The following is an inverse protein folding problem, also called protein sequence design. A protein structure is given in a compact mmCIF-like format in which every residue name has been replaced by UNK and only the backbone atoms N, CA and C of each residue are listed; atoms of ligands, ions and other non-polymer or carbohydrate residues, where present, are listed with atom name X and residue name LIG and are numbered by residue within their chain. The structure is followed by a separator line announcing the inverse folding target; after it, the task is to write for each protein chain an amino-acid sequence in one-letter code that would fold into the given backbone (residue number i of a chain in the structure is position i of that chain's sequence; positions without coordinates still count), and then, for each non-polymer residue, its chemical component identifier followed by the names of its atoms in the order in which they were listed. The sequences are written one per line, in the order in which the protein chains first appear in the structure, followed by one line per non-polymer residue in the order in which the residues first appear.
data_IF_485184886233
#
_entry.id   IF_485184886233
#
_cell.length_a   1.000
_cell.length_b   1.000
_cell.length_c   1.000
_cell.angle_alpha   90.00
_cell.angle_beta   90.00
_cell.angle_gamma   90.00
#
_symmetry.space_group_name_H-M   'P 1'
#
loop_
_entity.id
_entity.type
_entity.pdbx_description
1 polymer ?
#
# COMPACT_ATOMS: atom_id res chain seq x y z
N UNK A 1 -15.15 0.71 25.64
CA UNK A 1 -15.45 1.35 24.31
C UNK A 1 -13.46 0.70 23.86
N UNK A 2 -13.34 0.20 23.22
CA UNK A 2 -12.43 -1.28 22.76
C UNK A 2 -11.04 -0.32 22.08
N UNK A 3 -10.88 0.84 21.80
CA UNK A 3 -9.78 1.82 21.65
C UNK A 3 -8.33 1.24 21.97
N UNK A 4 -7.27 1.62 21.95
CA UNK A 4 -6.17 1.28 22.56
C UNK A 4 -5.16 1.82 22.38
N UNK A 5 -4.55 2.75 23.66
CA UNK A 5 -3.40 3.51 23.53
C UNK A 5 -2.22 3.42 23.60
N UNK A 6 -1.19 3.42 22.94
CA UNK A 6 0.40 3.28 22.94
C UNK A 6 0.95 4.15 22.73
N UNK A 7 1.96 4.63 23.59
CA UNK A 7 2.32 5.96 24.28
C UNK A 7 3.81 5.93 24.33
N UNK A 8 4.79 7.02 24.31
CA UNK A 8 5.96 6.99 24.84
C UNK A 8 6.12 8.60 24.94
N UNK A 9 6.94 8.60 26.09
CA UNK A 9 6.63 10.06 26.81
C UNK A 9 7.75 10.37 28.09
N UNK A 10 7.96 11.54 28.24
CA UNK A 10 8.87 11.94 29.64
C UNK A 10 8.45 11.19 30.31
N UNK A 11 9.85 10.80 31.28
CA UNK A 11 9.40 9.99 33.10
C UNK A 11 8.51 11.09 33.84
N UNK A 12 7.10 10.84 34.31
CA UNK A 12 6.21 11.47 35.28
C UNK A 12 6.85 12.38 36.05
N UNK A 13 8.32 12.04 36.95
CA UNK A 13 9.14 13.38 37.54
C UNK A 13 9.51 14.41 37.01
N UNK A 14 9.25 14.59 35.99
CA UNK A 14 9.76 16.16 35.19
C UNK A 14 8.02 16.76 34.47
N UNK A 15 6.86 16.33 35.70
CA UNK A 15 6.04 17.18 35.23
C UNK A 15 5.90 18.91 35.65
N UNK A 16 7.36 19.65 34.61
CA UNK A 16 7.58 20.54 34.13
C UNK A 16 6.53 21.22 32.78
N UNK A 17 6.02 21.99 32.49
CA UNK A 17 5.60 22.58 30.81
C UNK A 17 6.35 22.51 29.63
N UNK A 18 7.37 21.54 30.01
CA UNK A 18 8.33 21.00 28.49
C UNK A 18 8.28 19.27 28.74
N UNK A 19 7.39 18.67 29.15
CA UNK A 19 7.17 17.27 28.75
C UNK A 19 6.71 16.94 27.91
N UNK A 20 7.21 15.58 26.76
CA UNK A 20 6.87 15.82 25.34
C UNK A 20 6.61 13.94 25.86
N UNK A 21 5.27 13.81 24.42
CA UNK A 21 4.74 12.63 24.16
C UNK A 21 4.69 12.11 22.61
N UNK A 22 5.02 11.24 22.17
CA UNK A 22 3.84 10.40 21.25
C UNK A 22 2.99 9.73 21.90
N UNK A 23 1.82 9.86 20.66
CA UNK A 23 1.04 8.78 21.21
C UNK A 23 0.38 7.86 19.87
N UNK A 24 0.29 6.59 19.95
CA UNK A 24 -0.64 5.67 18.58
C UNK A 24 -1.92 5.53 19.15
N UNK A 25 -3.23 6.10 19.00
CA UNK A 25 -4.41 5.42 19.24
C UNK A 25 -5.15 4.60 18.03
N UNK A 26 -5.29 3.51 18.49
CA UNK A 26 -6.23 2.27 17.66
C UNK A 26 -7.55 2.11 18.09
N UNK A 27 -8.03 2.30 16.73
CA UNK A 27 -9.65 1.84 17.09
C UNK A 27 -10.04 0.03 17.31
N UNK A 28 -11.24 -0.33 17.45
CA UNK A 28 -11.62 -1.52 17.76
C UNK A 28 -10.92 -2.70 16.77
N UNK A 29 -11.49 -2.11 16.08
CA UNK A 29 -10.52 -3.59 14.51
C UNK A 29 -9.52 -3.27 14.85
N UNK A 30 -8.42 -1.96 14.61
CA UNK A 30 -7.25 -2.30 14.61
C UNK A 30 -6.67 -2.60 15.45
N UNK A 31 -7.42 -2.37 17.41
CA UNK A 31 -6.78 -3.13 18.32
C UNK A 31 -6.80 -4.91 18.01
N UNK A 32 -7.61 -5.04 17.87
CA UNK A 32 -7.76 -6.41 17.74
C UNK A 32 -6.77 -7.31 16.74
N UNK A 33 -6.70 -6.87 15.28
CA UNK A 33 -5.70 -6.98 15.06
C UNK A 33 -4.12 -7.03 15.17
N UNK A 34 -3.75 -5.44 15.91
CA UNK A 34 -2.80 -5.68 16.69
C UNK A 34 -2.46 -6.68 17.61
N UNK A 35 -3.41 -7.03 18.50
CA UNK A 35 -3.36 -7.91 19.32
C UNK A 35 -3.10 -8.97 18.91
N UNK A 36 -3.95 -9.79 17.87
CA UNK A 36 -4.02 -10.94 17.58
C UNK A 36 -2.15 -11.12 16.40
N UNK A 37 -1.12 -9.62 15.99
CA UNK A 37 -0.53 -9.77 15.34
C UNK A 37 0.93 -10.16 16.82
N UNK A 38 0.38 -10.19 17.91
CA UNK A 38 1.44 -10.57 19.10
C UNK A 38 1.92 -8.92 19.51
N UNK A 39 0.95 -8.08 19.55
CA UNK A 39 0.81 -6.69 19.82
C UNK A 39 2.27 -6.29 19.74
N UNK A 40 2.89 -6.20 18.60
CA UNK A 40 4.44 -5.34 18.45
C UNK A 40 4.38 -4.01 18.68
N UNK A 41 5.49 -3.48 19.33
CA UNK A 41 5.31 -2.24 19.60
C UNK A 41 6.98 -1.79 20.14
N UNK A 42 7.23 0.02 19.96
CA UNK A 42 8.50 0.24 20.90
C UNK A 42 8.35 1.13 21.14
N UNK A 43 8.56 1.85 22.98
CA UNK A 43 9.16 3.29 23.12
C UNK A 43 10.18 3.70 22.61
N UNK A 44 10.53 4.38 21.73
CA UNK A 44 11.54 4.60 21.06
C UNK A 44 12.42 6.13 21.96
N UNK A 45 12.04 6.69 21.85
CA UNK A 45 12.00 7.63 22.45
C UNK A 45 10.83 8.61 23.61
N UNK A 46 11.22 10.00 24.20
CA UNK A 46 9.64 10.74 24.66
C UNK A 46 9.30 11.04 23.53
N UNK A 47 9.87 10.96 22.47
CA UNK A 47 9.18 12.02 21.01
C UNK A 47 8.91 10.82 19.94
N UNK A 48 9.02 9.52 20.41
CA UNK A 48 8.83 8.32 18.97
C UNK A 48 8.51 7.20 19.91
N UNK A 49 6.78 6.66 19.20
CA UNK A 49 6.68 5.24 19.30
C UNK A 49 6.49 4.80 18.15
N UNK A 50 6.72 3.42 17.83
CA UNK A 50 6.36 2.82 17.06
C UNK A 50 5.70 1.52 17.36
N UNK A 51 4.37 1.07 15.86
CA UNK A 51 3.29 0.08 16.50
C UNK A 51 3.28 -0.59 14.44
N UNK A 52 3.57 -1.73 15.22
CA UNK A 52 3.45 -2.79 13.93
C UNK A 52 2.76 -3.80 14.09
N UNK A 53 1.21 -3.46 13.24
CA UNK A 53 -0.28 -4.40 12.84
C UNK A 53 0.25 -5.26 11.61
N UNK A 54 0.28 -6.47 11.91
CA UNK A 54 0.11 -7.74 10.32
C UNK A 54 -1.06 -7.64 10.30
N UNK A 55 -0.98 -7.00 8.81
CA UNK A 55 -2.39 -6.91 8.38
C UNK A 55 -1.70 -8.18 7.19
N UNK A 56 -3.33 -8.64 6.85
CA UNK A 56 -3.26 -9.36 5.11
C UNK A 56 -3.85 -8.46 4.06
N UNK A 57 -2.58 -8.53 3.18
CA UNK A 57 -1.13 -9.51 2.56
C UNK A 57 -0.09 -8.29 3.19
N UNK A 58 -0.24 -7.51 3.42
CA UNK A 58 1.35 -6.73 3.82
C UNK A 58 0.66 -5.69 5.19
N UNK A 59 2.03 -6.40 6.00
CA UNK A 59 1.99 -5.31 7.33
C UNK A 59 2.12 -3.89 7.28
N UNK A 60 1.71 -3.00 8.38
CA UNK A 60 1.37 -1.52 8.50
C UNK A 60 2.68 -1.53 9.77
N UNK A 61 3.37 -0.71 9.35
CA UNK A 61 4.59 -0.26 10.58
C UNK A 61 4.19 1.18 10.30
N UNK A 62 3.66 1.80 11.48
CA UNK A 62 3.19 3.49 12.15
C UNK A 62 4.13 3.83 13.43
N UNK A 63 4.78 5.05 12.91
CA UNK A 63 5.73 5.48 13.29
C UNK A 63 5.00 6.72 14.10
N UNK A 64 4.73 7.10 15.30
CA UNK A 64 4.64 8.31 15.76
C UNK A 64 5.75 9.00 16.10
N UNK A 65 5.40 10.96 15.64
CA UNK A 65 6.63 11.32 15.60
C UNK A 65 6.25 12.59 16.84
N UNK A 66 6.79 13.07 17.38
CA UNK A 66 6.66 15.05 18.02
C UNK A 66 8.35 15.53 17.53
N UNK A 67 8.38 15.97 16.46
CA UNK A 67 9.93 16.74 16.60
C UNK A 67 10.05 17.97 17.25
N UNK A 68 11.74 17.91 17.78
CA UNK A 68 11.77 19.51 18.47
C UNK A 68 11.47 20.68 17.44
N UNK A 69 11.18 21.64 17.95
CA UNK A 69 11.28 22.78 17.73
C UNK A 69 12.38 23.29 16.75
N UNK A 70 12.20 24.13 15.64
CA UNK A 70 13.74 24.55 14.96
C UNK A 70 14.65 25.31 15.87
N UNK A 71 15.69 25.07 15.59
CA UNK A 71 16.64 25.47 17.10
C UNK A 71 17.03 27.34 16.59
N UNK A 72 16.13 28.08 17.54
CA UNK A 72 16.21 29.77 17.60
C UNK A 72 17.36 29.94 17.52
N UNK A 73 18.14 31.16 16.69
CA UNK A 73 19.29 31.43 16.95
C UNK A 73 20.62 30.69 16.70
N UNK A 74 20.42 29.30 16.30
CA UNK A 74 21.64 28.43 16.37
C UNK A 74 22.38 28.18 17.89
N UNK A 75 21.13 27.93 18.57
CA UNK A 75 21.79 27.38 20.22
C UNK A 75 22.27 25.93 19.91
N UNK A 76 23.67 25.69 19.88
CA UNK A 76 24.11 24.27 19.99
C UNK A 76 23.53 22.95 20.24
N UNK A 77 22.38 23.34 21.49
CA UNK A 77 21.87 22.47 21.97
C UNK A 77 20.59 22.49 21.13
N UNK A 78 20.37 23.20 20.69
CA UNK A 78 18.46 22.86 20.09
C UNK A 78 19.42 22.15 18.56
N UNK A 79 20.22 22.57 18.19
CA UNK A 79 20.60 21.47 16.54
C UNK A 79 21.00 20.58 17.06
N UNK A 80 21.79 20.04 17.97
CA UNK A 80 22.36 18.69 18.29
C UNK A 80 20.84 17.97 18.90
N UNK A 81 19.86 18.27 19.43
CA UNK A 81 18.59 17.85 19.76
C UNK A 81 17.53 17.13 18.30
N UNK A 82 17.48 18.27 17.33
CA UNK A 82 17.11 18.09 16.21
C UNK A 82 18.32 16.64 15.95
N UNK A 83 19.38 16.75 15.49
CA UNK A 83 20.42 15.53 14.96
C UNK A 83 20.08 14.35 15.52
N UNK A 84 20.37 14.33 16.83
CA UNK A 84 20.16 13.07 17.87
C UNK A 84 18.33 12.53 17.22
N UNK A 85 17.10 12.94 17.21
CA UNK A 85 16.53 13.13 17.28
C UNK A 85 16.30 12.18 15.63
N UNK A 86 16.79 12.81 14.30
CA UNK A 86 16.78 12.50 13.21
C UNK A 86 17.95 10.59 12.87
N UNK A 87 18.66 11.10 13.80
CA UNK A 87 19.89 9.23 14.07
C UNK A 87 18.55 8.32 14.85
N UNK A 88 17.82 8.82 15.83
CA UNK A 88 16.85 7.69 16.38
C UNK A 88 15.67 7.70 15.82
N UNK A 89 15.38 8.42 14.44
CA UNK A 89 14.45 8.06 13.57
C UNK A 89 14.90 7.45 12.21
N UNK A 90 16.46 7.24 12.32
CA UNK A 90 16.68 6.07 11.16
C UNK A 90 17.00 5.36 11.60
N UNK A 91 18.10 5.17 12.95
CA UNK A 91 17.61 3.49 13.27
C UNK A 91 16.28 2.80 13.78
N UNK A 92 15.30 3.73 14.03
CA UNK A 92 14.46 2.98 13.72
C UNK A 92 13.85 2.56 12.25
N UNK A 93 13.72 3.21 11.25
CA UNK A 93 13.79 2.63 10.18
C UNK A 93 14.53 1.72 10.15
N UNK A 94 15.75 1.60 9.84
CA UNK A 94 16.72 0.32 9.57
C UNK A 94 16.33 -0.48 10.51
N UNK A 95 15.91 -0.82 11.30
CA UNK A 95 14.86 -1.97 12.47
C UNK A 95 13.92 -2.31 11.41
N UNK A 96 13.22 -1.61 10.81
CA UNK A 96 11.46 -2.02 10.42
C UNK A 96 12.19 -2.73 8.90
N UNK A 97 10.86 -3.82 9.06
CA UNK A 97 10.88 -4.85 7.81
C UNK A 97 10.46 -3.61 6.58
N UNK A 98 11.52 -3.61 5.67
CA UNK A 98 11.40 -3.45 4.45
C UNK A 98 10.12 -3.58 3.69
N UNK A 99 9.62 -4.78 3.85
CA UNK A 99 8.33 -5.30 2.98
C UNK A 99 7.24 -4.32 3.36
N UNK A 100 6.80 -4.14 4.53
CA UNK A 100 5.62 -3.33 5.29
C UNK A 100 5.63 -2.13 4.63
N UNK A 101 3.89 -1.54 4.51
CA UNK A 101 3.77 0.12 4.25
C UNK A 101 3.96 0.86 5.41
N UNK A 102 5.25 1.17 5.28
CA UNK A 102 5.38 2.34 6.60
C UNK A 102 5.21 3.54 6.69
N UNK A 103 4.46 4.14 7.92
CA UNK A 103 3.62 5.43 7.96
C UNK A 103 4.53 6.39 9.52
N UNK A 104 5.14 6.99 8.91
CA UNK A 104 5.47 7.95 9.70
C UNK A 104 4.44 9.37 10.10
N UNK A 105 4.16 9.68 11.18
CA UNK A 105 2.99 10.22 11.30
C UNK A 105 3.13 11.33 12.28
N UNK A 106 2.61 12.74 12.27
CA UNK A 106 3.13 13.62 13.86
C UNK A 106 2.97 14.71 13.38
N UNK A 107 3.75 15.69 14.27
CA UNK A 107 4.23 17.18 13.93
C UNK A 107 5.81 16.92 13.90
N UNK A 108 6.32 17.31 12.90
CA UNK A 108 8.17 17.76 12.32
C UNK A 108 8.19 18.79 12.77
N UNK A 109 7.41 19.75 13.27
CA UNK A 109 8.09 21.05 13.14
C UNK A 109 8.60 21.59 11.95
N UNK A 110 8.51 21.75 11.30
CA UNK A 110 8.93 21.35 9.80
C UNK A 110 8.43 21.93 8.70
N UNK A 111 8.47 22.92 8.28
CA UNK A 111 7.89 24.17 7.22
C UNK A 111 8.38 23.67 5.67
N UNK A 112 8.08 22.12 5.19
CA UNK A 112 8.49 22.03 3.59
C UNK A 112 8.13 22.83 2.39
N UNK A 113 9.32 23.53 1.66
CA UNK A 113 9.31 24.35 0.70
C UNK A 113 8.44 24.15 -0.36
N UNK A 114 7.84 24.86 -1.34
CA UNK A 114 7.23 25.05 -2.64
C UNK A 114 8.09 24.72 -3.23
N UNK A 115 9.41 25.09 -3.22
CA UNK A 115 10.57 25.09 -4.00
C UNK A 115 10.99 23.27 -4.82
N UNK A 116 10.37 22.99 -3.33
CA UNK A 116 11.13 21.58 -3.28
C UNK A 116 10.53 20.75 -4.49
N UNK A 117 9.55 20.80 -4.41
CA UNK A 117 8.23 20.45 -5.68
C UNK A 117 9.10 19.72 -6.72
N UNK A 118 10.27 20.76 -7.46
CA UNK A 118 10.68 20.40 -8.74
C UNK A 118 12.19 20.03 -8.46
N UNK A 119 12.57 19.97 -7.23
CA UNK A 119 14.23 19.67 -6.80
C UNK A 119 14.23 18.33 -5.66
N UNK A 120 13.54 17.69 -5.29
CA UNK A 120 13.14 16.83 -4.49
C UNK A 120 13.09 15.72 -5.17
N UNK A 121 13.18 14.96 -6.38
CA UNK A 121 13.36 13.34 -6.86
C UNK A 121 11.44 13.13 -6.78
N UNK A 122 10.91 14.26 -6.23
CA UNK A 122 9.44 13.60 -6.55
C UNK A 122 8.66 12.66 -5.19
N UNK A 123 9.70 13.07 -4.13
CA UNK A 123 9.68 13.39 -2.50
C UNK A 123 8.14 14.13 -2.30
N UNK A 124 8.82 15.50 -3.03
CA UNK A 124 7.80 16.80 -2.18
C UNK A 124 7.08 16.56 -3.46
N UNK A 125 5.24 16.67 -3.07
CA UNK A 125 4.53 17.53 -4.18
C UNK A 125 4.30 18.64 -4.21
N UNK A 126 3.88 19.25 -5.57
CA UNK A 126 3.45 20.40 -6.00
C UNK A 126 2.53 21.69 -5.09
N UNK A 127 2.05 20.71 -4.15
CA UNK A 127 0.97 21.57 -3.16
C UNK A 127 1.65 22.20 -1.45
N UNK A 128 2.80 21.71 -1.63
CA UNK A 128 3.51 22.83 -0.21
C UNK A 128 2.56 23.90 -0.44
N UNK A 129 3.11 24.70 1.04
CA UNK A 129 2.19 25.78 0.69
C UNK A 129 3.37 26.79 1.91
N UNK A 130 4.34 26.48 2.09
CA UNK A 130 5.75 27.09 2.48
C UNK A 130 6.98 27.54 2.34
N UNK A 131 7.52 28.19 2.81
CA UNK A 131 8.30 28.69 3.12
C UNK A 131 9.39 27.71 4.07
N UNK A 132 10.60 26.74 2.76
CA UNK A 132 11.37 25.76 3.81
C UNK A 132 12.21 26.59 5.07
N UNK A 133 12.14 25.43 6.15
CA UNK A 133 13.20 26.37 6.96
C UNK A 133 13.85 24.92 7.43
N UNK A 134 14.76 25.18 8.07
CA UNK A 134 15.70 24.29 8.90
C UNK A 134 15.44 22.64 9.24
N UNK A 135 14.08 22.57 9.74
CA UNK A 135 13.52 21.22 9.85
C UNK A 135 12.86 20.52 8.81
N UNK A 136 12.46 21.79 7.69
CA UNK A 136 11.79 21.36 6.52
C UNK A 136 13.09 20.63 5.47
N UNK A 137 14.09 21.19 5.40
CA UNK A 137 15.50 20.87 4.99
C UNK A 137 15.26 19.29 5.49
N UNK A 138 16.02 19.22 7.08
CA UNK A 138 16.29 17.76 7.13
C UNK A 138 15.11 17.00 7.31
N UNK A 139 14.11 17.12 6.93
CA UNK A 139 12.80 16.33 6.94
C UNK A 139 13.18 15.91 5.20
N UNK A 140 12.59 16.73 4.45
CA UNK A 140 13.13 16.19 2.77
C UNK A 140 14.50 15.43 2.40
N UNK A 141 15.42 15.93 3.20
CA UNK A 141 16.54 15.24 3.16
C UNK A 141 16.45 13.45 3.58
N UNK A 142 16.25 13.41 4.51
CA UNK A 142 15.47 12.48 5.52
C UNK A 142 14.73 11.46 4.18
N UNK A 143 13.64 12.15 3.66
CA UNK A 143 12.73 11.72 2.48
C UNK A 143 13.43 11.19 2.05
N UNK A 144 13.99 11.71 0.99
CA UNK A 144 14.95 11.19 -0.34
C UNK A 144 16.11 10.56 0.41
N UNK A 145 16.58 10.17 1.32
CA UNK A 145 17.74 9.21 1.75
C UNK A 145 16.80 7.88 1.79
N UNK A 146 15.42 7.86 3.24
CA UNK A 146 15.23 6.85 3.03
C UNK A 146 13.87 6.19 1.82
N UNK A 147 13.64 7.13 0.86
CA UNK A 147 12.71 6.62 -0.34
C UNK A 147 11.19 7.12 0.44
N UNK A 148 11.12 8.07 1.44
CA UNK A 148 9.60 8.42 1.46
C UNK A 148 8.98 9.70 0.30
N UNK A 149 7.51 9.87 0.55
CA UNK A 149 6.93 10.76 -0.06
C UNK A 149 6.31 11.40 1.27
N UNK A 150 6.05 12.68 0.87
CA UNK A 150 5.52 13.77 1.72
C UNK A 150 4.29 14.12 1.55
N UNK A 151 3.31 12.97 1.57
CA UNK A 151 1.96 12.76 1.28
C UNK A 151 0.85 14.08 1.46
N UNK A 152 0.82 14.44 2.04
CA UNK A 152 -0.34 16.01 2.22
C UNK A 152 0.10 16.95 0.89
N UNK A 153 1.69 17.16 0.58
CA UNK A 153 1.95 18.26 -0.42
C UNK A 153 1.16 17.69 -1.80
N UNK A 154 1.31 16.43 -2.22
CA UNK A 154 1.08 15.59 -3.47
C UNK A 154 -1.05 16.12 -3.57
N UNK A 155 -1.55 16.70 -2.92
CA UNK A 155 -2.96 16.66 -3.38
C UNK A 155 -3.37 17.77 -3.08
N UNK A 156 -4.16 18.42 -4.44
CA UNK A 156 -4.74 19.58 -4.50
C UNK A 156 -5.85 19.67 -3.25
N UNK A 157 -6.17 20.95 -2.48
CA UNK A 157 -6.75 21.55 -1.58
C UNK A 157 -6.88 22.44 -1.50
N UNK A 158 -8.24 23.42 -1.13
CA UNK A 158 -8.11 24.66 -0.36
C UNK A 158 -6.97 24.75 0.54
N UNK A 159 -6.83 26.05 0.38
CA UNK A 159 -6.08 26.45 1.32
C UNK A 159 -6.69 25.92 3.19
N UNK A 160 -7.91 26.14 3.26
CA UNK A 160 -8.51 26.08 3.59
C UNK A 160 -8.13 24.54 5.01
N UNK A 161 -7.99 23.60 3.85
CA UNK A 161 -7.52 22.13 4.32
C UNK A 161 -5.73 21.70 3.86
N UNK A 162 -4.96 23.19 3.74
CA UNK A 162 -3.73 22.88 3.53
C UNK A 162 -3.05 22.71 4.90
N UNK A 163 -3.07 23.22 5.29
CA UNK A 163 -2.32 23.89 6.74
C UNK A 163 -2.82 23.22 7.79
N UNK A 164 -2.13 22.88 8.67
CA UNK A 164 -2.20 22.11 9.93
C UNK A 164 -1.79 23.03 11.38
N UNK A 165 -1.28 24.32 11.33
CA UNK A 165 -1.18 25.30 12.22
C UNK A 165 -1.67 26.49 11.87
N UNK A 166 -1.77 27.49 12.76
CA UNK A 166 -2.17 28.59 12.55
C UNK A 166 -0.85 29.49 13.60
N UNK A 167 0.09 30.55 12.60
CA UNK A 167 1.15 31.21 13.75
C UNK A 167 0.19 32.18 14.31
N UNK A 168 0.83 32.27 15.88
CA UNK A 168 -0.29 32.98 16.45
C UNK A 168 -0.48 34.59 16.35
N UNK A 169 0.95 35.06 15.62
CA UNK A 169 1.10 36.33 15.57
C UNK A 169 0.62 36.72 14.32
N UNK A 170 1.41 36.51 13.27
CA UNK A 170 1.09 36.65 11.81
C UNK A 170 -0.26 36.22 11.26
N UNK A 171 -1.22 34.61 12.22
CA UNK A 171 -2.50 34.58 11.35
C UNK A 171 -2.55 33.55 10.11
N UNK A 172 -0.98 33.61 9.62
CA UNK A 172 -0.76 32.27 8.44
C UNK A 172 -0.80 31.09 8.76
N UNK A 173 -1.24 30.21 8.23
CA UNK A 173 -1.47 28.84 7.80
C UNK A 173 0.16 28.29 7.66
N UNK A 174 0.63 27.24 8.48
CA UNK A 174 1.58 26.23 7.77
C UNK A 174 1.30 25.14 8.30
N UNK A 175 1.84 23.91 7.48
CA UNK A 175 2.03 22.70 7.45
C UNK A 175 3.34 22.38 8.38
N UNK A 176 2.48 22.22 9.44
CA UNK A 176 3.88 21.25 10.55
C UNK A 176 3.61 19.84 10.67
N UNK A 177 2.42 19.21 11.23
CA UNK A 177 2.21 17.94 10.20
C UNK A 177 2.06 17.35 9.34
N UNK A 178 2.97 16.47 9.20
CA UNK A 178 2.93 15.04 7.74
C UNK A 178 2.87 13.83 8.06
N UNK A 179 2.27 13.46 7.37
CA UNK A 179 2.22 11.99 6.90
C UNK A 179 2.81 11.71 5.91
N UNK A 180 4.08 10.95 6.50
CA UNK A 180 5.34 10.38 5.34
C UNK A 180 4.59 8.50 5.07
N UNK A 181 5.04 8.33 3.53
CA UNK A 181 4.92 6.75 3.39
C UNK A 181 5.90 6.38 2.76
N UNK A 182 6.10 5.15 2.58
CA UNK A 182 7.29 4.73 1.89
C UNK A 182 7.08 4.50 0.52
N UNK A 183 8.12 4.97 -0.83
CA UNK A 183 7.26 5.46 -2.12
C UNK A 183 7.06 4.39 -2.73
N UNK A 184 7.49 2.80 -2.34
CA UNK A 184 6.43 1.77 -2.94
C UNK A 184 4.84 1.59 -2.67
N UNK A 185 4.82 2.54 -1.97
CA UNK A 185 3.07 2.65 -1.41
C UNK A 185 2.65 3.42 -1.71
N UNK A 186 3.20 4.95 -2.71
CA UNK A 186 2.27 5.96 -2.85
C UNK A 186 1.51 5.76 -3.64
N UNK A 187 1.15 4.83 -4.00
CA UNK A 187 -0.08 4.63 -5.49
C UNK A 187 -1.86 4.32 -3.71
N UNK A 188 -1.50 3.79 -2.78
CA UNK A 188 -2.04 3.49 -1.82
C UNK A 188 -2.87 4.45 -0.92
N UNK A 189 -1.90 5.93 -1.31
CA UNK A 189 -2.03 7.35 -0.37
C UNK A 189 -3.57 7.91 -1.21
N UNK A 190 -4.48 7.71 -1.01
CA UNK A 190 -6.11 8.10 -1.70
C UNK A 190 -5.81 9.88 -1.75
N UNK A 191 -5.47 9.90 -0.31
CA UNK A 191 -6.08 11.63 0.15
C UNK A 191 -5.47 11.86 1.45
N UNK A 192 -4.98 13.02 1.35
CA UNK A 192 -4.30 13.81 2.73
C UNK A 192 -4.39 14.74 2.71
N UNK A 193 -5.17 15.41 4.15
CA UNK A 193 -6.01 17.00 4.22
C UNK A 193 -5.94 16.84 5.83
N UNK A 194 -6.24 18.35 5.96
CA UNK A 194 -6.47 19.08 7.34
C UNK A 194 -7.62 19.26 7.46
N UNK A 195 -8.01 19.00 9.03
CA UNK A 195 -9.61 18.65 9.32
C UNK A 195 -10.21 19.72 10.91
N UNK A 196 -10.59 20.71 9.72
CA UNK A 196 -11.16 21.91 11.29
C UNK A 196 -12.03 20.95 12.38
N UNK A 197 -13.15 20.74 12.00
CA UNK A 197 -13.99 20.16 12.88
C UNK A 197 -13.85 19.49 13.73
N UNK A 198 -12.51 19.26 14.08
CA UNK A 198 -12.59 18.06 15.15
C UNK A 198 -11.39 19.49 16.31
N UNK A 199 -10.67 20.42 15.37
CA UNK A 199 -10.09 21.79 16.57
C UNK A 199 -10.57 22.04 17.60
N UNK A 200 -11.74 22.62 17.36
CA UNK A 200 -12.78 23.53 18.19
C UNK A 200 -13.46 22.93 19.91
N UNK A 201 -13.29 21.44 19.61
CA UNK A 201 -14.07 20.69 20.47
C UNK A 201 -12.75 20.16 21.25
N UNK A 202 -11.47 19.94 21.34
CA UNK A 202 -10.01 19.62 21.46
C UNK A 202 -9.32 20.50 22.06
N UNK A 203 -9.51 22.06 22.10
CA UNK A 203 -8.82 22.73 22.72
C UNK A 203 -6.98 23.03 22.28
N UNK A 204 -7.16 22.40 20.91
CA UNK A 204 -5.68 22.32 20.09
C UNK A 204 -5.55 23.60 19.16
N UNK A 205 -4.60 24.29 19.02
CA UNK A 205 -4.05 25.18 18.28
C UNK A 205 -3.46 24.48 16.75
N UNK A 206 -3.78 23.05 16.47
CA UNK A 206 -3.26 21.83 15.28
C UNK A 206 -4.87 21.94 14.90
N UNK A 207 -4.90 21.99 13.78
CA UNK A 207 -6.21 21.00 12.96
C UNK A 207 -5.69 19.54 13.01
N UNK A 208 -6.56 18.85 12.81
CA UNK A 208 -5.97 16.93 12.91
C UNK A 208 -5.72 16.73 10.99
N UNK A 209 -4.67 15.97 11.12
CA UNK A 209 -4.31 15.45 9.50
C UNK A 209 -4.63 14.39 9.56
N UNK A 210 -5.47 14.22 8.11
CA UNK A 210 -6.50 12.60 8.09
C UNK A 210 -5.67 12.04 6.57
N UNK A 211 -5.04 11.17 6.68
CA UNK A 211 -4.87 10.31 5.28
C UNK A 211 -6.24 9.04 4.94
N UNK A 212 -6.18 9.33 3.87
CA UNK A 212 -7.24 7.99 3.44
C UNK A 212 -6.50 7.18 2.68
N UNK A 213 -6.39 5.77 3.14
CA UNK A 213 -5.36 4.59 2.58
C UNK A 213 -6.40 3.59 2.18
N UNK A 214 -5.67 3.30 0.94
CA UNK A 214 -6.14 2.04 0.07
C UNK A 214 -5.29 0.97 -0.30
N UNK A 215 -4.84 -0.03 0.27
CA UNK A 215 -3.92 -0.49 -0.21
C UNK A 215 -4.22 -1.42 -1.75
N UNK A 216 -3.81 -1.02 -2.62
CA UNK A 216 -4.00 -1.01 -3.96
C UNK A 216 -2.64 -2.93 -3.83
N UNK A 217 -3.30 -3.61 -3.72
CA UNK A 217 -2.44 -5.03 -3.46
C UNK A 217 -2.59 -5.57 -5.41
N UNK A 218 -1.12 -5.41 -5.82
CA UNK A 218 -1.18 -6.21 -7.05
C UNK A 218 -1.45 -7.77 -6.78
N UNK A 219 -2.61 -8.12 -6.61
CA UNK A 219 -2.90 -9.33 -7.30
C UNK A 219 -2.00 -9.27 -8.37
N UNK A 220 -1.28 -10.48 -8.28
CA UNK A 220 -0.90 -11.68 -9.05
C UNK A 220 -2.30 -12.77 -8.80
N UNK A 221 -3.07 -12.31 -9.61
CA UNK A 221 -3.79 -13.36 -10.28
C UNK A 221 -3.25 -14.59 -10.72
N UNK A 222 -3.35 -15.36 -9.47
CA UNK A 222 -2.88 -16.84 -10.25
C UNK A 222 -3.57 -16.70 -11.22
N UNK A 223 -3.07 -16.77 -12.59
CA UNK A 223 -3.99 -17.47 -13.51
C UNK A 223 -3.89 -18.61 -13.20
N UNK A 224 -5.60 -18.50 -13.09
CA UNK A 224 -6.52 -19.73 -13.04
C UNK A 224 -5.84 -20.60 -14.62
N UNK A 225 -5.72 -21.45 -14.54
CA UNK A 225 -4.91 -22.89 -15.33
C UNK A 225 -6.51 -22.91 -15.96
N UNK A 226 -6.92 -21.81 -16.79
CA UNK A 226 -8.47 -22.05 -17.77
C UNK A 226 -7.74 -23.34 -18.25
N UNK A 227 -8.10 -24.55 -18.44
CA UNK A 227 -7.52 -26.14 -18.75
C UNK A 227 -8.82 -25.94 -19.75
N UNK A 228 -7.78 -25.36 -20.75
CA UNK A 228 -8.95 -25.11 -22.31
C UNK A 228 -8.65 -26.73 -23.17
N UNK A 229 -10.19 -27.13 -23.09
CA UNK A 229 -9.76 -28.56 -23.39
C UNK A 229 -9.01 -28.49 -25.12
N UNK A 230 -7.89 -28.97 -24.72
CA UNK A 230 -7.72 -29.34 -26.16
C UNK A 230 -8.13 -30.89 -26.94
N UNK A 231 -9.00 -30.11 -27.58
CA UNK A 231 -9.35 -31.79 -28.31
C UNK A 231 -8.48 -31.80 -29.74
N UNK A 232 -8.27 -33.15 -30.55
CA UNK A 232 -7.75 -32.92 -31.70
C UNK A 232 -8.86 -32.60 -32.50
N UNK A 233 -8.33 -31.85 -33.08
CA UNK A 233 -9.29 -30.80 -34.40
C UNK A 233 -9.43 -31.58 -35.49
N UNK A 234 -8.50 -32.70 -36.08
CA UNK A 234 -8.37 -33.10 -37.05
C UNK A 234 -9.39 -34.30 -37.37
N UNK A 235 -9.87 -34.63 -36.30
CA UNK A 235 -11.00 -35.66 -36.18
C UNK A 235 -12.48 -35.27 -36.18
N UNK A 236 -12.44 -34.21 -36.24
CA UNK A 236 -13.89 -33.43 -37.28
C UNK A 236 -14.60 -33.72 -38.26
N UNK A 237 -12.97 -33.82 -39.14
CA UNK A 237 -12.99 -34.29 -40.43
C UNK A 237 -13.69 -35.62 -41.05
N UNK A 238 -13.65 -36.42 -40.07
CA UNK A 238 -14.07 -37.77 -40.00
C UNK A 238 -15.87 -37.54 -39.86
N UNK A 239 -16.53 -37.49 -40.70
CA UNK A 239 -18.23 -37.38 -40.60
C UNK A 239 -18.65 -38.84 -40.32
N UNK A 240 -18.25 -39.70 -40.04
CA UNK A 240 -18.39 -40.82 -39.09
C UNK A 240 -18.37 -40.32 -37.81
N UNK A 241 -17.85 -40.09 -37.17
CA UNK A 241 -17.23 -39.83 -36.03
C UNK A 241 -17.87 -38.55 -35.26
N UNK A 242 -17.83 -37.49 -36.68
CA UNK A 242 -18.71 -36.65 -36.07
C UNK A 242 -20.06 -36.99 -35.82
N UNK A 243 -20.75 -37.58 -36.86
CA UNK A 243 -22.63 -38.20 -36.64
C UNK A 243 -22.49 -38.63 -35.36
N UNK A 244 -21.69 -40.01 -35.38
CA UNK A 244 -21.42 -40.65 -33.49
C UNK A 244 -21.60 -39.51 -32.44
N UNK A 245 -20.72 -38.63 -32.48
CA UNK A 245 -20.88 -37.87 -31.21
C UNK A 245 -22.01 -36.86 -31.44
N UNK A 246 -22.64 -36.43 -32.28
CA UNK A 246 -23.87 -35.45 -32.24
C UNK A 246 -25.15 -36.34 -32.08
N UNK A 247 -24.88 -37.61 -32.40
CA UNK A 247 -26.60 -38.18 -31.77
C UNK A 247 -26.03 -38.81 -30.49
N UNK A 248 -25.24 -39.47 -30.07
CA UNK A 248 -24.89 -39.11 -28.00
C UNK A 248 -24.87 -38.48 -27.54
N UNK A 249 -24.38 -37.00 -27.58
CA UNK A 249 -24.60 -35.84 -26.87
C UNK A 249 -25.98 -35.56 -26.95
N UNK A 250 -26.66 -34.84 -28.48
CA UNK A 250 -28.34 -34.91 -28.63
C UNK A 250 -28.77 -35.84 -27.52
N UNK A 251 -28.34 -37.24 -27.32
CA UNK A 251 -29.12 -38.22 -26.27
C UNK A 251 -28.95 -37.68 -24.73
N UNK A 252 -27.90 -37.67 -24.87
CA UNK A 252 -27.40 -36.97 -23.39
C UNK A 252 -27.85 -35.60 -22.68
N UNK A 253 -27.75 -34.91 -23.54
CA UNK A 253 -28.59 -33.09 -23.26
C UNK A 253 -30.21 -33.54 -23.04
N UNK A 254 -31.06 -34.77 -23.88
CA UNK A 254 -32.16 -34.98 -23.53
C UNK A 254 -32.77 -35.73 -22.28
N UNK A 255 -31.39 -36.50 -21.94
CA UNK A 255 -31.75 -36.96 -20.23
C UNK A 255 -31.15 -36.23 -19.60
N UNK A 256 -30.35 -34.82 -19.79
CA UNK A 256 -30.26 -33.63 -18.38
C UNK A 256 -31.20 -33.05 -18.61
N UNK A 257 -31.73 -32.81 -19.66
CA UNK A 257 -33.46 -31.77 -19.46
C UNK A 257 -34.27 -32.40 -18.93
N UNK A 258 -34.38 -33.74 -18.94
CA UNK A 258 -35.32 -34.54 -18.03
C UNK A 258 -35.01 -34.41 -16.69
N UNK A 259 -34.10 -34.69 -16.07
CA UNK A 259 -33.63 -35.04 -14.48
C UNK A 259 -33.44 -33.73 -13.94
N UNK A 260 -33.38 -32.69 -14.69
CA UNK A 260 -33.10 -31.06 -14.14
C UNK A 260 -33.98 -30.69 -13.56
N UNK A 261 -35.27 -31.27 -13.57
CA UNK A 261 -36.77 -30.13 -13.42
C UNK A 261 -36.03 -28.79 -11.72
N UNK A 262 -35.42 -29.55 -11.06
CA UNK A 262 -35.23 -28.96 -9.49
C UNK A 262 -34.04 -27.95 -9.48
N UNK A 263 -33.00 -28.29 -10.64
CA UNK A 263 -31.77 -27.91 -10.33
C UNK A 263 -31.80 -26.14 -10.31
N UNK A 264 -31.01 -25.45 -9.61
CA UNK A 264 -30.46 -24.15 -10.36
C UNK A 264 -29.99 -24.26 -11.41
N UNK A 265 -30.39 -22.32 -11.90
CA UNK A 265 -29.56 -22.14 -13.79
C UNK A 265 -27.89 -22.79 -13.72
N UNK A 266 -27.42 -22.80 -12.79
CA UNK A 266 -25.62 -22.89 -12.80
C UNK A 266 -25.12 -24.16 -12.54
N UNK A 267 -25.98 -25.01 -11.97
CA UNK A 267 -25.84 -26.61 -11.87
C UNK A 267 -26.39 -26.69 -13.20
N UNK A 268 -27.45 -26.26 -13.94
CA UNK A 268 -27.71 -26.93 -14.92
C UNK A 268 -26.58 -26.32 -16.39
N UNK A 269 -26.47 -25.73 -16.18
CA UNK A 269 -25.21 -24.42 -17.31
C UNK A 269 -23.57 -25.80 -16.64
N UNK A 270 -23.73 -25.93 -15.81
CA UNK A 270 -22.17 -27.12 -15.28
C UNK A 270 -22.54 -28.95 -15.85
N UNK A 271 -23.50 -28.75 -15.59
CA UNK A 271 -24.00 -30.20 -15.99
C UNK A 271 -23.87 -30.97 -17.52
N UNK A 272 -24.10 -29.19 -18.34
CA UNK A 272 -24.32 -29.14 -20.03
C UNK A 272 -22.97 -29.21 -19.91
N UNK A 273 -22.01 -28.22 -19.65
CA UNK A 273 -20.55 -27.81 -19.76
C UNK A 273 -19.89 -29.32 -19.69
N UNK A 274 -19.86 -29.98 -18.45
CA UNK A 274 -19.32 -31.32 -18.11
C UNK A 274 -19.98 -32.35 -19.14
N UNK A 275 -20.70 -32.42 -19.46
CA UNK A 275 -21.50 -33.72 -20.77
C UNK A 275 -20.57 -33.51 -22.00
N UNK A 276 -20.49 -32.01 -21.98
CA UNK A 276 -20.15 -31.90 -23.43
C UNK A 276 -18.63 -31.73 -23.80
N UNK A 277 -17.76 -31.50 -22.12
CA UNK A 277 -16.28 -31.53 -22.43
C UNK A 277 -16.01 -33.38 -22.12
N UNK A 278 -16.96 -33.83 -21.48
CA UNK A 278 -16.36 -35.56 -21.63
C UNK A 278 -17.00 -36.21 -22.77
N UNK A 279 -17.89 -35.99 -23.55
CA UNK A 279 -17.86 -36.60 -24.77
C UNK A 279 -16.96 -36.19 -25.92
N UNK A 280 -16.84 -34.89 -26.05
CA UNK A 280 -15.38 -34.49 -26.56
C UNK A 280 -14.21 -34.99 -26.77
N UNK A 281 -13.84 -35.15 -24.91
CA UNK A 281 -12.43 -35.88 -24.90
C UNK A 281 -12.65 -37.27 -25.33
N UNK A 282 -14.25 -38.09 -25.11
CA UNK A 282 -14.48 -39.32 -25.58
C UNK A 282 -13.81 -39.80 -26.82
N UNK A 283 -14.70 -38.86 -27.97
CA UNK A 283 -14.86 -38.56 -29.26
C UNK A 283 -13.26 -38.70 -29.76
N UNK A 284 -12.47 -37.40 -29.58
CA UNK A 284 -11.50 -36.61 -30.36
C UNK A 284 -10.21 -36.20 -29.65
N UNK A 285 -10.59 -37.11 -28.70
CA UNK A 285 -9.12 -37.62 -27.26
C UNK A 285 -8.80 -36.03 -26.75
N UNK A 286 -7.50 -36.22 -25.95
CA UNK A 286 -6.90 -34.73 -25.93
C UNK A 286 -5.99 -34.70 -26.94
N UNK A 287 -5.41 -33.39 -27.67
CA UNK A 287 -4.34 -33.13 -28.33
C UNK A 287 -3.11 -33.31 -27.44
N UNK A 288 -2.56 -34.62 -27.92
CA UNK A 288 -0.79 -35.16 -26.97
C UNK A 288 -0.39 -33.79 -27.72
N UNK A 289 0.37 -32.60 -26.35
CA UNK A 289 1.66 -31.74 -26.87
C UNK A 289 2.00 -32.44 -27.57
N UNK A 290 1.88 -32.55 -28.82
CA UNK A 290 3.93 -32.90 -29.54
C UNK A 290 4.49 -31.73 -28.92
N UNK A 291 5.60 -32.27 -28.07
CA UNK A 291 6.64 -31.62 -27.86
C UNK A 291 7.21 -31.59 -29.52
N UNK A 292 6.88 -30.31 -30.05
CA UNK A 292 8.32 -30.06 -31.14
C UNK A 292 9.15 -29.77 -30.38
N UNK A 293 10.00 -30.50 -30.14
CA UNK A 293 11.64 -30.38 -29.87
C UNK A 293 11.56 -28.94 -30.71
N UNK A 294 12.26 -28.54 -30.03
CA UNK A 294 12.55 -27.45 -30.32
C UNK A 294 12.99 -27.00 -31.63
N UNK A 295 12.08 -26.23 -32.71
CA UNK A 295 12.66 -25.95 -33.93
C UNK A 295 14.05 -25.07 -33.56
N UNK A 296 15.18 -26.15 -33.90
CA UNK A 296 16.48 -25.47 -34.20
C UNK A 296 16.62 -24.16 -35.38
N UNK A 297 16.28 -23.34 -34.80
CA UNK A 297 15.85 -21.82 -35.60
C UNK A 297 17.05 -21.79 -36.14
N UNK A 298 18.37 -22.47 -35.80
CA UNK A 298 20.05 -22.60 -35.88
C UNK A 298 20.03 -23.71 -36.63
N UNK A 299 20.47 -23.24 -38.36
CA UNK A 299 20.78 -24.73 -39.44
C UNK A 299 21.83 -24.64 -39.92
N UNK A 300 22.72 -25.58 -39.84
CA UNK A 300 24.00 -25.34 -40.69
C UNK A 300 24.14 -24.58 -42.04
N UNK A 301 23.02 -24.15 -42.92
CA UNK A 301 23.07 -23.31 -43.58
C UNK A 301 23.11 -21.71 -43.36
N UNK A 302 22.25 -21.29 -42.04
CA UNK A 302 22.04 -19.85 -41.64
C UNK A 302 23.90 -19.76 -40.96
N UNK A 303 24.43 -20.77 -40.35
CA UNK A 303 25.60 -20.93 -39.70
C UNK A 303 26.70 -19.92 -40.89
N UNK A 304 26.26 -20.64 -42.30
CA UNK A 304 27.04 -20.21 -43.52
C UNK A 304 27.62 -18.69 -43.65
N UNK A 305 26.03 -18.30 -43.65
CA UNK A 305 26.02 -17.10 -43.92
C UNK A 305 26.30 -15.96 -42.81
N UNK A 306 26.27 -16.62 -41.49
CA UNK A 306 27.00 -15.92 -40.63
C UNK A 306 28.79 -15.60 -40.82
N UNK A 307 29.24 -16.51 -41.14
CA UNK A 307 30.43 -16.69 -40.86
C UNK A 307 31.30 -16.06 -42.69
N UNK A 308 30.50 -15.65 -42.96
CA UNK A 308 30.58 -14.55 -44.38
C UNK A 308 31.03 -13.12 -44.30
#
# INVERSE_FOLDING_TARGET
NGYTFIYSGSPSQLLSKSAYGAAVCLGPEATNAWKNSGAQWEAVSSRLVTVRIECRPVPITIIAVYAPINPSNGVKNDIETCDEFYKILQATIDKTHKSDMIMIMGDFNARVGVEQANTAGGTVGKHAIDKQNQNGRRLVDFCLFNSFIVTNTFFPHKAVHQGTWMHPKTKQWHMLDYILVNRKFRSSVQDVRAHRGATGGIGTDHHLLRAKIRLHLKCRRKAEKKYRLRLDQSKLADDCLLSAFQIELANEIKAIRRDNKTLSVNEKFTNFVNSVRERGRHYFGNNKSIHKGGKEWFTPELKEIVDK
#
